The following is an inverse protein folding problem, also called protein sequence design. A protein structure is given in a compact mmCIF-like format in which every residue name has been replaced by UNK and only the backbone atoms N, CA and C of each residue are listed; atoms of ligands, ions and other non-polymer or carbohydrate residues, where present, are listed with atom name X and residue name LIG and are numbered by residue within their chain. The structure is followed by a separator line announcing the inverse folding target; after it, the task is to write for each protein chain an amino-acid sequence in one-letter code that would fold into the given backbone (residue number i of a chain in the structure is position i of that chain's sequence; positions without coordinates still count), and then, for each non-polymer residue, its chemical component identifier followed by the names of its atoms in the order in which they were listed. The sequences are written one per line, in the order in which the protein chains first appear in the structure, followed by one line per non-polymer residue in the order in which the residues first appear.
data_IF_626899704459
#
_entry.id   IF_626899704459
#
_cell.length_a   1.000
_cell.length_b   1.000
_cell.length_c   1.000
_cell.angle_alpha   90.00
_cell.angle_beta   90.00
_cell.angle_gamma   90.00
#
_symmetry.space_group_name_H-M   'P 1'
#
loop_
_entity.id
_entity.type
_entity.pdbx_description
1 polymer ?
#
# COMPACT_ATOMS: atom_id res chain seq x y z
N UNK A 1 -50.57 -9.00 -3.85
CA UNK A 1 -49.05 -9.60 -4.32
C UNK A 1 -48.25 -9.38 -3.37
N UNK A 2 -47.85 -8.15 -2.46
CA UNK A 2 -46.62 -7.87 -1.05
C UNK A 2 -47.11 -9.25 -0.62
N UNK A 3 -48.43 -9.12 0.03
CA UNK A 3 -48.60 -10.02 0.93
C UNK A 3 -48.71 -11.51 1.29
N UNK A 4 -48.72 -11.81 -0.28
CA UNK A 4 -48.74 -13.08 -0.33
C UNK A 4 -47.23 -13.86 -0.82
N UNK A 5 -46.39 -12.60 -1.64
CA UNK A 5 -44.60 -13.41 -1.53
C UNK A 5 -44.63 -12.65 -0.14
N UNK A 6 -44.65 -12.52 1.04
CA UNK A 6 -44.35 -12.41 2.36
C UNK A 6 -44.72 -13.60 2.83
N UNK A 7 -45.58 -14.28 2.97
CA UNK A 7 -46.59 -15.59 3.23
C UNK A 7 -45.51 -16.72 2.40
N UNK A 8 -45.74 -16.85 0.99
CA UNK A 8 -44.63 -18.09 0.36
C UNK A 8 -42.94 -17.83 1.05
N UNK A 9 -43.07 -16.36 1.09
CA UNK A 9 -41.39 -16.46 1.86
C UNK A 9 -41.49 -17.40 3.27
N UNK A 10 -42.39 -17.18 3.64
CA UNK A 10 -42.41 -18.04 5.22
C UNK A 10 -42.78 -19.27 5.04
N UNK A 11 -43.06 -20.07 4.06
CA UNK A 11 -42.93 -21.56 3.71
C UNK A 11 -41.77 -22.19 3.40
N UNK A 12 -41.01 -21.59 2.81
CA UNK A 12 -39.77 -21.74 2.37
C UNK A 12 -38.03 -21.19 2.81
N UNK A 13 -38.14 -20.73 4.33
CA UNK A 13 -37.30 -20.18 4.82
C UNK A 13 -35.96 -20.18 4.22
N UNK A 14 -35.35 -21.37 4.13
CA UNK A 14 -33.81 -21.85 3.51
C UNK A 14 -33.85 -21.94 2.09
N UNK A 15 -34.28 -21.34 1.33
CA UNK A 15 -33.98 -20.65 0.18
C UNK A 15 -34.06 -19.50 0.30
N UNK A 16 -34.42 -18.81 1.00
CA UNK A 16 -34.68 -17.44 0.70
C UNK A 16 -33.38 -16.97 1.34
N UNK A 17 -33.15 -17.69 2.54
CA UNK A 17 -31.84 -17.69 3.33
C UNK A 17 -30.45 -17.80 2.29
N UNK A 18 -30.62 -19.01 1.61
CA UNK A 18 -29.41 -19.31 1.16
C UNK A 18 -29.38 -18.02 0.02
N UNK A 19 -30.36 -17.52 -0.59
CA UNK A 19 -30.16 -16.43 -1.79
C UNK A 19 -29.51 -15.52 -1.04
N UNK A 20 -29.97 -14.90 -0.04
CA UNK A 20 -29.46 -13.73 1.06
C UNK A 20 -28.31 -13.81 1.28
N UNK A 21 -27.62 -14.90 1.68
CA UNK A 21 -26.07 -15.65 2.16
C UNK A 21 -25.17 -15.22 1.23
N UNK A 22 -26.06 -15.48 -0.24
CA UNK A 22 -25.09 -15.57 -1.57
C UNK A 22 -24.54 -14.16 -2.04
N UNK A 23 -25.83 -13.56 -2.01
CA UNK A 23 -25.75 -11.99 -2.11
C UNK A 23 -24.83 -11.47 -1.00
N UNK A 24 -25.11 -11.56 -0.25
CA UNK A 24 -24.40 -10.70 1.24
C UNK A 24 -22.91 -11.21 0.90
N UNK A 25 -22.25 -12.47 1.20
CA UNK A 25 -21.07 -12.73 0.81
C UNK A 25 -20.26 -12.26 -0.61
N UNK A 26 -21.08 -12.16 -1.73
CA UNK A 26 -20.49 -11.38 -3.14
C UNK A 26 -20.31 -10.00 -2.60
N UNK A 27 -21.38 -9.61 -2.36
CA UNK A 27 -20.93 -7.87 -2.18
C UNK A 27 -19.83 -7.88 -0.81
N UNK A 28 -20.43 -8.40 0.25
CA UNK A 28 -19.58 -8.46 1.30
C UNK A 28 -17.75 -8.65 0.61
N UNK A 29 -17.49 -9.52 0.15
CA UNK A 29 -16.41 -10.20 -0.66
C UNK A 29 -16.21 -8.83 -1.51
N UNK A 30 -16.42 -8.17 -2.20
CA UNK A 30 -15.78 -7.23 -3.61
C UNK A 30 -15.65 -6.29 -2.45
N UNK A 31 -16.25 -5.77 -1.31
CA UNK A 31 -16.14 -4.06 -0.22
C UNK A 31 -15.10 -4.78 0.42
N UNK A 32 -15.23 -6.11 0.48
CA UNK A 32 -13.94 -6.23 1.70
C UNK A 32 -12.71 -6.30 0.90
N UNK A 33 -12.66 -6.47 0.16
CA UNK A 33 -11.21 -6.74 -1.11
C UNK A 33 -10.70 -4.87 -1.41
N UNK A 34 -11.80 -4.37 -1.97
CA UNK A 34 -11.52 -3.07 -2.30
C UNK A 34 -11.41 -2.25 -0.98
N UNK A 35 -11.35 -2.16 0.41
CA UNK A 35 -11.20 -1.98 1.17
C UNK A 35 -9.60 -2.15 1.49
N UNK A 36 -9.42 -3.77 1.43
CA UNK A 36 -8.11 -4.15 1.97
C UNK A 36 -6.96 -3.58 0.42
N UNK A 37 -7.02 -3.65 -0.54
CA UNK A 37 -6.28 -3.62 -1.76
C UNK A 37 -6.02 -1.84 -0.99
N UNK A 38 -7.31 -0.76 -0.98
CA UNK A 38 -7.13 0.36 -0.77
C UNK A 38 -5.86 0.45 0.88
N UNK A 39 -6.34 -0.02 1.94
CA UNK A 39 -5.85 0.68 2.78
C UNK A 39 -4.06 -0.53 2.54
N UNK A 40 -3.97 -1.39 1.59
CA UNK A 40 -2.62 -1.84 1.68
C UNK A 40 -1.81 -0.78 0.66
N UNK A 41 -2.52 -0.47 0.00
CA UNK A 41 -1.80 0.58 -0.92
C UNK A 41 -1.06 1.88 -0.29
N UNK A 42 -2.10 2.64 0.48
CA UNK A 42 -1.82 3.55 1.70
C UNK A 42 -0.91 3.12 2.06
N UNK A 43 -0.96 1.98 3.29
CA UNK A 43 0.34 2.33 4.18
C UNK A 43 1.62 1.34 3.44
N UNK A 44 1.90 0.96 2.02
CA UNK A 44 3.29 0.80 1.54
C UNK A 44 3.82 2.36 0.96
N UNK A 45 2.65 3.00 0.49
CA UNK A 45 2.63 4.33 0.14
C UNK A 45 3.18 5.47 1.12
N UNK A 46 2.96 5.56 2.50
CA UNK A 46 2.97 6.02 3.38
C UNK A 46 4.80 5.73 4.19
N UNK A 47 5.10 4.19 3.80
CA UNK A 47 6.39 4.05 4.44
C UNK A 47 7.35 4.48 3.57
N UNK A 48 6.66 4.09 2.10
CA UNK A 48 8.28 4.78 1.38
C UNK A 48 8.18 6.50 1.46
N UNK A 49 6.98 6.87 1.58
CA UNK A 49 6.97 8.24 1.69
C UNK A 49 7.77 8.98 3.30
N UNK A 50 7.55 7.99 4.23
CA UNK A 50 8.53 8.65 5.52
C UNK A 50 9.58 8.86 5.22
N UNK A 51 10.66 8.65 4.34
CA UNK A 51 12.19 8.88 4.31
C UNK A 51 11.92 10.51 3.73
N UNK A 52 10.81 11.03 2.77
CA UNK A 52 10.92 12.08 1.96
C UNK A 52 10.05 13.17 2.87
N UNK A 53 9.58 12.82 4.10
CA UNK A 53 8.35 13.40 5.13
C UNK A 53 9.03 14.74 5.41
N UNK A 54 10.41 14.67 6.12
CA UNK A 54 10.91 16.12 6.41
C UNK A 54 11.73 16.62 5.29
N UNK A 55 11.58 16.23 4.15
CA UNK A 55 12.00 17.49 3.02
C UNK A 55 10.98 18.55 2.35
N UNK A 56 11.48 19.44 2.03
CA UNK A 56 10.59 20.13 1.01
C UNK A 56 10.56 20.26 -0.98
N UNK A 57 11.89 19.74 -0.88
CA UNK A 57 11.80 19.06 -2.41
C UNK A 57 13.28 17.74 -2.26
N UNK A 58 12.66 17.02 -2.80
CA UNK A 58 13.43 15.71 -3.40
C UNK A 58 13.96 15.64 -5.29
N UNK A 59 14.77 15.21 -4.70
CA UNK A 59 15.71 15.21 -6.20
C UNK A 59 15.93 13.48 -6.25
N UNK A 60 15.29 12.67 -7.33
CA UNK A 60 15.35 11.13 -7.82
C UNK A 60 15.74 11.46 -9.00
N UNK A 61 17.03 10.38 -9.16
CA UNK A 61 17.78 10.60 -10.61
C UNK A 61 17.32 8.84 -10.74
N UNK A 62 16.39 8.21 -10.54
CA UNK A 62 15.63 6.99 -11.30
C UNK A 62 16.82 5.96 -11.58
N UNK A 63 17.78 5.97 -10.38
CA UNK A 63 18.59 4.65 -11.11
C UNK A 63 19.90 5.40 -12.07
N UNK A 64 19.62 6.48 -12.20
CA UNK A 64 21.00 7.05 -13.72
C UNK A 64 21.75 7.04 -13.30
N UNK A 65 23.09 6.74 -13.49
CA UNK A 65 24.65 6.19 -13.33
C UNK A 65 25.07 8.20 -13.43
N UNK A 66 24.83 8.55 -12.17
CA UNK A 66 25.84 10.23 -11.65
C UNK A 66 26.54 9.94 -10.84
N UNK A 67 27.31 11.12 -11.17
CA UNK A 67 28.44 11.07 -9.86
C UNK A 67 27.77 11.65 -8.77
N UNK A 68 27.47 10.83 -7.88
CA UNK A 68 26.71 11.77 -6.46
C UNK A 68 26.99 12.60 -5.34
N UNK A 69 28.66 13.17 -5.49
CA UNK A 69 29.35 13.83 -4.66
C UNK A 69 29.14 15.23 -5.60
N UNK A 70 28.99 15.16 -6.74
CA UNK A 70 29.13 16.28 -7.56
C UNK A 70 27.33 16.66 -8.14
N UNK A 71 26.60 15.88 -7.92
CA UNK A 71 25.05 15.72 -8.16
C UNK A 71 24.95 16.54 -6.22
N UNK A 72 25.54 16.28 -5.68
CA UNK A 72 25.43 16.65 -3.70
C UNK A 72 26.00 17.64 -3.70
N UNK A 73 27.18 18.22 -4.04
CA UNK A 73 27.99 19.71 -4.35
C UNK A 73 27.59 20.53 -5.03
N UNK A 74 26.40 20.46 -6.67
CA UNK A 74 25.97 21.23 -7.26
C UNK A 74 24.50 21.39 -6.35
N UNK A 75 24.04 20.44 -5.62
CA UNK A 75 22.55 20.39 -5.27
C UNK A 75 23.23 21.91 -3.54
N UNK A 76 24.02 21.81 -3.05
CA UNK A 76 24.39 22.38 -2.01
C UNK A 76 24.74 23.97 -2.18
N UNK A 77 25.39 24.07 -3.59
CA UNK A 77 25.37 25.21 -4.20
C UNK A 77 24.87 25.99 -4.95
N UNK A 78 23.10 25.54 -5.27
CA UNK A 78 22.00 26.20 -5.22
C UNK A 78 21.62 27.06 -4.66
N UNK A 79 20.91 28.27 -5.29
CA UNK A 79 19.96 29.39 -4.66
C UNK A 79 18.92 28.86 -3.79
N UNK A 80 19.12 28.93 -2.75
CA UNK A 80 18.05 28.70 -1.68
C UNK A 80 17.50 27.73 -0.99
N UNK A 81 18.91 26.62 -1.18
CA UNK A 81 18.98 25.48 -0.38
C UNK A 81 19.39 25.86 0.91
N UNK A 82 18.77 25.20 2.04
CA UNK A 82 18.94 25.38 3.55
C UNK A 82 19.92 23.93 4.14
N UNK A 83 19.42 22.78 3.63
CA UNK A 83 20.06 21.28 4.23
C UNK A 83 19.69 20.61 3.14
N UNK A 84 20.70 19.71 2.56
CA UNK A 84 20.76 18.44 2.27
C UNK A 84 21.13 17.11 2.55
N UNK A 85 20.48 16.17 2.30
CA UNK A 85 20.63 14.79 2.99
C UNK A 85 20.36 14.00 2.09
N UNK A 86 21.20 12.59 2.02
CA UNK A 86 20.46 11.45 1.03
C UNK A 86 19.79 10.49 1.23
N UNK A 87 18.85 9.64 0.37
CA UNK A 87 18.17 8.52 1.53
C UNK A 87 18.80 7.33 0.85
N UNK A 88 19.38 6.51 1.50
CA UNK A 88 19.78 5.34 1.60
C UNK A 88 19.20 4.26 2.04
N UNK A 89 18.89 3.15 1.42
CA UNK A 89 17.94 1.79 1.74
C UNK A 89 18.35 0.64 1.26
N UNK A 90 17.98 -0.27 2.04
CA UNK A 90 18.22 -1.73 1.23
C UNK A 90 17.74 -2.61 2.35
N UNK A 91 16.57 -3.69 1.18
CA UNK A 91 16.13 -4.81 2.20
C UNK A 91 16.65 -6.37 2.09
N UNK A 92 16.88 -6.65 3.13
CA UNK A 92 17.67 -7.72 3.49
C UNK A 92 16.77 -8.63 4.94
N UNK A 93 17.68 -10.14 4.95
CA UNK A 93 17.19 -10.63 5.83
C UNK A 93 18.50 -9.82 7.48
N UNK A 94 17.48 -10.19 8.01
CA UNK A 94 18.20 -10.24 9.09
C UNK A 94 18.06 -11.69 10.67
N UNK A 95 18.50 -11.74 11.48
CA UNK A 95 18.80 -13.10 11.67
C UNK A 95 19.84 -13.02 13.23
N UNK A 96 18.70 -14.10 14.48
CA UNK A 96 19.41 -14.36 15.12
C UNK A 96 18.42 -15.55 15.53
N UNK A 97 19.53 -16.34 16.36
CA UNK A 97 19.67 -17.94 16.13
C UNK A 97 18.93 -18.60 15.22
N UNK A 98 17.50 -18.94 15.57
CA UNK A 98 16.28 -19.65 14.43
C UNK A 98 15.13 -18.63 13.97
N UNK A 99 15.58 -16.93 14.14
CA UNK A 99 14.32 -16.65 14.65
C UNK A 99 15.01 -15.13 12.98
N UNK A 100 14.12 -15.16 11.75
CA UNK A 100 14.72 -14.62 10.70
C UNK A 100 13.58 -13.09 10.59
N UNK A 101 13.89 -11.56 10.21
CA UNK A 101 12.32 -11.04 9.44
C UNK A 101 13.40 -10.41 8.32
N UNK A 102 13.12 -9.95 7.43
CA UNK A 102 13.03 -9.19 6.02
C UNK A 102 13.26 -7.44 6.91
N UNK A 103 14.37 -7.15 6.70
CA UNK A 103 14.69 -5.75 7.55
C UNK A 103 14.64 -4.66 6.37
N UNK A 104 14.15 -3.60 5.87
CA UNK A 104 14.35 -2.27 5.64
C UNK A 104 15.49 -1.56 6.09
N UNK A 105 16.67 -1.69 5.88
CA UNK A 105 17.66 -0.90 6.23
C UNK A 105 17.81 -0.13 6.14
N UNK A 106 17.95 1.06 7.03
CA UNK A 106 18.52 2.81 6.34
C UNK A 106 19.61 3.15 7.08
N UNK A 107 20.62 4.08 6.23
CA UNK A 107 21.24 4.67 6.97
C UNK A 107 20.58 5.57 7.39
N UNK A 108 21.21 6.33 8.94
CA UNK A 108 20.65 6.96 10.06
C UNK A 108 20.62 8.64 9.18
N UNK A 109 19.50 9.27 8.69
CA UNK A 109 19.48 10.26 7.98
C UNK A 109 19.83 11.75 9.08
N UNK A 110 20.74 12.42 8.80
CA UNK A 110 21.09 13.85 9.57
C UNK A 110 19.77 14.29 9.59
N UNK A 111 20.11 15.38 10.99
CA UNK A 111 18.80 16.28 11.08
C UNK A 111 19.25 17.51 9.77
N UNK A 112 17.96 18.07 9.72
CA UNK A 112 16.50 18.06 9.90
C UNK A 112 15.52 17.06 9.13
N UNK A 113 16.70 16.28 8.41
CA UNK A 113 15.75 15.22 8.08
C UNK A 113 15.30 13.75 8.66
N UNK A 114 15.73 13.58 10.08
CA UNK A 114 15.66 12.79 10.66
C UNK A 114 13.78 12.34 11.04
N UNK A 115 12.90 11.27 10.33
CA UNK A 115 11.86 10.86 10.31
C UNK A 115 11.70 9.67 11.81
N UNK A 116 12.37 9.39 12.62
CA UNK A 116 12.10 8.17 13.20
C UNK A 116 13.25 9.19 14.63
N UNK A 117 12.58 8.40 15.40
CA UNK A 117 12.67 8.79 17.08
C UNK A 117 13.28 6.93 17.93
N UNK A 118 14.65 7.55 18.66
CA UNK A 118 15.10 5.97 19.38
C UNK A 118 13.73 6.40 20.76
N UNK A 119 13.41 5.34 20.67
CA UNK A 119 12.66 4.83 21.82
C UNK A 119 13.23 4.49 23.41
N UNK A 120 14.29 3.85 23.13
CA UNK A 120 15.36 3.04 23.89
C UNK A 120 17.10 3.32 23.04
N UNK A 121 17.88 3.59 24.45
CA UNK A 121 19.42 3.33 23.81
C UNK A 121 20.05 3.97 23.08
N UNK A 122 20.33 4.44 22.09
CA UNK A 122 21.05 5.43 20.76
C UNK A 122 21.27 5.45 19.52
N UNK A 123 21.03 5.98 18.72
CA UNK A 123 21.25 6.04 17.38
C UNK A 123 22.83 5.32 17.34
N UNK A 124 22.67 4.08 16.21
CA UNK A 124 24.20 3.37 15.61
C UNK A 124 25.09 4.55 15.14
N UNK A 125 26.37 5.04 15.86
CA UNK A 125 27.51 6.01 15.62
C UNK A 125 28.83 4.67 14.51
N UNK A 126 29.13 3.51 15.22
CA UNK A 126 29.95 2.87 14.29
C UNK A 126 29.52 1.95 13.32
N UNK A 127 30.26 0.96 12.31
CA UNK A 127 29.54 0.62 11.30
C UNK A 127 28.87 -1.09 11.58
N UNK A 128 29.37 -1.33 13.09
CA UNK A 128 29.38 -2.54 13.39
C UNK A 128 27.91 -2.43 14.14
N UNK A 129 27.11 -1.38 14.56
CA UNK A 129 25.73 -1.26 15.66
C UNK A 129 24.97 -0.90 14.55
N UNK A 130 23.81 -1.25 14.78
CA UNK A 130 22.26 -1.25 14.86
C UNK A 130 21.47 -1.12 15.44
N UNK A 131 20.39 -0.01 14.82
CA UNK A 131 19.25 0.44 15.80
C UNK A 131 17.86 -0.44 15.44
N UNK A 132 16.84 -1.33 15.82
CA UNK A 132 16.01 -2.02 15.48
C UNK A 132 14.66 -1.07 15.48
N UNK A 133 13.73 -1.14 14.80
CA UNK A 133 12.23 -1.10 15.35
C UNK A 133 11.72 -1.91 16.04
N UNK A 134 10.64 -1.69 17.35
CA UNK A 134 10.41 -2.66 18.17
C UNK A 134 9.94 -3.67 17.90
N UNK A 135 9.42 -4.00 16.85
CA UNK A 135 8.51 -4.83 16.09
C UNK A 135 9.97 -6.03 15.84
N UNK A 136 11.06 -5.84 14.96
CA UNK A 136 12.27 -6.16 14.38
C UNK A 136 12.48 -7.17 15.63
N UNK A 137 12.81 -6.41 16.81
CA UNK A 137 13.63 -6.85 18.17
C UNK A 137 12.28 -7.90 18.54
N UNK A 138 11.57 -7.53 18.62
CA UNK A 138 10.40 -8.44 19.18
C UNK A 138 10.56 -10.00 18.41
N UNK A 139 10.48 -9.90 17.08
CA UNK A 139 10.53 -10.86 16.23
C UNK A 139 11.77 -11.53 16.46
N UNK A 140 12.88 -11.01 16.38
CA UNK A 140 14.15 -11.67 16.45
C UNK A 140 14.65 -12.23 17.94
N UNK A 141 13.55 -11.51 18.76
CA UNK A 141 14.10 -11.90 20.45
C UNK A 141 15.00 -11.32 20.96
N UNK A 142 15.46 -10.16 20.57
CA UNK A 142 16.66 -9.37 20.60
C UNK A 142 16.47 -8.65 21.58
N UNK A 143 17.56 -7.99 21.99
CA UNK A 143 17.67 -6.34 23.62
C UNK A 143 18.76 -5.54 23.05
N UNK A 144 18.80 -4.44 22.96
CA UNK A 144 19.79 -4.05 23.64
C UNK A 144 21.39 -4.43 23.87
N UNK A 145 22.06 -4.64 22.99
CA UNK A 145 23.60 -5.53 23.73
C UNK A 145 23.67 -6.65 22.33
N UNK A 146 22.80 -7.29 22.47
CA UNK A 146 22.78 -8.49 21.28
C UNK A 146 23.03 -8.51 20.39
N UNK A 147 23.75 -9.33 19.43
CA UNK A 147 24.41 -9.15 18.01
C UNK A 147 23.13 -9.93 16.78
N UNK A 148 22.83 -9.39 15.82
CA UNK A 148 21.94 -9.45 14.59
C UNK A 148 22.93 -9.85 13.59
N UNK A 149 22.52 -11.09 12.63
CA UNK A 149 23.30 -10.91 11.78
C UNK A 149 22.68 -10.96 10.41
N UNK A 150 23.16 -9.64 9.63
CA UNK A 150 23.30 -9.20 8.72
C UNK A 150 23.61 -10.03 7.30
N UNK A 151 22.93 -10.46 6.21
CA UNK A 151 24.16 -11.25 5.15
C UNK A 151 25.27 -11.69 5.49
N UNK A 152 25.49 -12.32 6.57
CA UNK A 152 26.65 -12.89 7.54
C UNK A 152 27.94 -11.84 7.76
N UNK A 153 26.92 -10.52 7.98
CA UNK A 153 28.10 -9.59 8.90
C UNK A 153 27.24 -9.03 10.08
N UNK A 154 27.94 -9.42 11.42
CA UNK A 154 27.00 -9.04 12.61
C UNK A 154 27.03 -8.09 12.85
N UNK A 155 25.84 -7.37 13.51
CA UNK A 155 25.76 -5.85 14.04
C UNK A 155 25.27 -5.97 15.48
N UNK A 156 25.75 -5.13 16.62
CA UNK A 156 25.21 -4.71 17.40
C UNK A 156 24.10 -4.16 17.58
N UNK A 157 23.21 -4.45 18.62
CA UNK A 157 21.97 -3.68 18.51
C UNK A 157 22.10 -2.42 19.66
N UNK A 158 22.07 -1.43 19.18
CA UNK A 158 22.55 -0.17 20.69
C UNK A 158 21.61 0.59 20.59
N UNK A 159 19.88 0.48 19.95
CA UNK A 159 18.77 1.34 20.00
C UNK A 159 17.82 0.23 19.48
N UNK A 160 16.43 1.22 19.81
CA UNK A 160 15.11 0.51 19.08
C UNK A 160 14.79 1.39 18.95
N UNK A 161 13.58 1.50 17.97
CA UNK A 161 13.37 2.75 17.48
C UNK A 161 11.88 2.48 17.37
N UNK A 162 10.95 3.63 17.29
CA UNK A 162 8.98 4.01 17.63
C UNK A 162 8.80 3.63 16.31
N UNK A 163 9.52 3.03 15.34
CA UNK A 163 8.77 2.51 14.01
C UNK A 163 7.84 1.55 13.69
N UNK A 164 6.54 1.88 13.32
CA UNK A 164 5.83 0.87 12.80
C UNK A 164 6.55 -0.02 11.63
N UNK A 165 6.91 -1.32 11.75
CA UNK A 165 6.42 -2.09 10.66
C UNK A 165 5.65 -2.45 9.56
N UNK A 166 6.24 -2.38 8.41
CA UNK A 166 5.39 -2.61 7.15
C UNK A 166 4.60 -4.29 7.09
N UNK A 167 4.25 -4.19 5.95
CA UNK A 167 3.22 -5.81 6.40
C UNK A 167 4.64 -6.97 5.69
N UNK A 168 5.43 -6.23 5.35
CA UNK A 168 6.90 -7.65 5.10
C UNK A 168 8.09 -7.23 5.57
N UNK A 169 8.34 -6.06 5.49
CA UNK A 169 9.33 -5.53 6.06
C UNK A 169 9.37 -4.54 8.24
N UNK A 170 10.47 -5.05 8.68
CA UNK A 170 10.57 -3.88 9.59
C UNK A 170 11.96 -2.94 9.79
N UNK A 171 12.09 -1.78 9.85
CA UNK A 171 12.79 -0.27 9.96
C UNK A 171 13.95 -1.23 10.59
N UNK A 172 15.17 -0.68 10.51
CA UNK A 172 16.39 -0.64 11.28
C UNK A 172 17.30 0.46 10.73
N UNK A 173 18.07 0.91 11.60
CA UNK A 173 19.34 1.56 11.28
C UNK A 173 20.20 1.45 11.10
N UNK A 174 21.01 2.46 10.57
CA UNK A 174 22.79 2.08 10.50
C UNK A 174 23.53 2.97 10.41
N UNK A 175 24.81 3.59 10.61
CA UNK A 175 25.32 4.87 11.13
C UNK A 175 25.73 4.92 9.31
N UNK A 176 26.43 3.84 8.60
CA UNK A 176 26.57 3.70 7.47
C UNK A 176 26.64 2.25 6.01
N UNK A 177 25.80 2.86 5.75
CA UNK A 177 25.62 2.15 4.17
C UNK A 177 26.48 1.64 3.37
N UNK A 178 27.81 1.04 3.64
CA UNK A 178 28.91 0.94 2.31
C UNK A 178 28.49 0.28 1.13
N UNK A 179 29.23 0.67 0.03
CA UNK A 179 28.76 0.01 -1.27
C UNK A 179 27.61 0.53 -1.90
N UNK A 180 26.27 1.54 -1.38
CA UNK A 180 25.67 1.96 -2.51
C UNK A 180 25.69 3.32 -2.51
N UNK A 181 25.23 3.61 -4.01
CA UNK A 181 25.35 5.25 -4.16
C UNK A 181 23.80 5.87 -4.05
N UNK A 182 23.78 6.80 -3.59
CA UNK A 182 22.47 7.21 -3.40
C UNK A 182 21.66 7.28 -4.90
N UNK A 183 20.64 7.53 -4.85
CA UNK A 183 19.38 8.24 -5.99
C UNK A 183 18.86 8.81 -5.93
N UNK A 184 18.34 9.55 -4.58
CA UNK A 184 17.32 10.19 -3.92
C UNK A 184 18.03 11.20 -3.03
N UNK A 185 18.30 12.41 -3.22
CA UNK A 185 18.08 13.70 -2.64
C UNK A 185 17.43 14.38 -1.56
N UNK A 186 16.89 14.57 -0.50
CA UNK A 186 16.12 15.22 -0.30
C UNK A 186 16.62 16.33 0.69
N UNK A 187 15.98 17.77 -0.02
CA UNK A 187 16.48 19.04 0.47
C UNK A 187 15.11 19.75 1.29
N UNK A 188 15.81 20.85 2.38
CA UNK A 188 15.27 21.51 3.14
C UNK A 188 15.49 22.94 2.20
N UNK A 189 14.40 24.24 2.30
CA UNK A 189 13.78 25.09 1.40
C UNK A 189 14.99 26.13 2.69
N UNK A 190 15.73 26.97 2.32
CA UNK A 190 15.79 28.21 3.13
C UNK A 190 15.13 29.23 3.48
N UNK A 191 14.51 29.43 4.36
CA UNK A 191 13.61 30.29 5.22
C UNK A 191 13.97 31.56 3.57
N UNK A 192 12.47 31.42 3.54
CA UNK A 192 12.13 32.46 2.72
C UNK A 192 12.11 32.20 1.26
N UNK A 193 12.18 30.84 0.50
CA UNK A 193 12.50 30.13 -0.33
C UNK A 193 11.06 29.54 -0.46
N UNK A 194 10.25 29.21 -1.50
CA UNK A 194 9.38 28.90 -2.02
C UNK A 194 9.89 27.35 -2.49
N UNK A 195 8.88 26.12 -2.05
CA UNK A 195 10.00 24.63 -2.56
C UNK A 195 9.42 25.14 -4.33
N UNK A 196 8.75 25.32 -5.11
CA UNK A 196 8.24 25.47 -6.37
C UNK A 196 9.77 26.29 -6.64
N UNK A 197 9.67 27.53 -6.49
CA UNK A 197 10.77 27.84 -6.44
C UNK A 197 12.38 27.14 -6.78
N UNK A 198 12.72 26.54 -5.34
CA UNK A 198 13.61 25.76 -5.62
C UNK A 198 13.32 24.57 -6.53
N UNK A 199 12.46 23.81 -7.04
CA UNK A 199 12.87 23.15 -8.25
C UNK A 199 13.23 23.59 -9.05
N UNK A 200 12.47 24.70 -9.44
CA UNK A 200 13.08 25.57 -10.88
C UNK A 200 14.69 26.16 -10.45
N UNK A 201 14.92 25.94 -9.51
CA UNK A 201 16.45 26.42 -9.35
C UNK A 201 17.48 25.53 -9.49
N UNK A 202 16.85 24.06 -8.57
CA UNK A 202 17.57 22.91 -8.71
C UNK A 202 17.36 22.23 -10.47
N UNK A 203 16.62 22.59 -10.77
CA UNK A 203 16.80 22.07 -12.34
C UNK A 203 17.09 22.67 -13.13
N UNK A 204 17.75 24.03 -13.35
CA UNK A 204 18.79 24.93 -14.01
C UNK A 204 19.91 24.66 -13.33
N UNK A 205 20.01 24.28 -12.48
CA UNK A 205 21.83 23.72 -12.11
C UNK A 205 21.79 22.76 -12.35
N UNK A 206 21.20 21.21 -12.14
CA UNK A 206 21.40 20.06 -12.39
C UNK A 206 21.52 20.09 -13.73
N UNK A 207 20.97 20.48 -14.40
CA UNK A 207 20.76 20.48 -15.57
C UNK A 207 22.33 20.43 -16.23
N UNK A 208 22.87 21.15 -15.65
CA UNK A 208 24.95 21.46 -16.12
C UNK A 208 25.59 20.69 -15.47
N UNK A 209 25.11 19.71 -14.95
CA UNK A 209 26.21 18.19 -14.14
C UNK A 209 26.13 17.09 -15.30
N UNK A 210 27.34 16.94 -15.68
CA UNK A 210 27.64 15.67 -16.45
C UNK A 210 26.78 14.86 -16.35
N UNK A 211 26.67 14.33 -17.24
CA UNK A 211 26.26 12.86 -17.84
C UNK A 211 24.74 12.84 -16.84
N UNK A 212 24.15 14.06 -16.42
CA UNK A 212 22.84 14.24 -15.69
C UNK A 212 21.59 13.86 -16.47
N UNK A 213 20.80 13.19 -15.84
CA UNK A 213 19.50 12.72 -16.63
C UNK A 213 18.44 13.70 -16.78
N UNK A 214 18.17 13.66 -17.52
CA UNK A 214 16.92 14.66 -18.23
C UNK A 214 15.38 14.35 -16.76
N UNK A 215 15.48 15.31 -16.31
CA UNK A 215 14.69 15.26 -15.61
C UNK A 215 13.15 15.84 -15.82
N UNK A 216 12.56 14.89 -15.86
CA UNK A 216 10.77 15.02 -15.97
C UNK A 216 9.81 15.31 -15.27
N UNK A 217 9.01 16.17 -15.76
CA UNK A 217 7.80 16.47 -14.89
C UNK A 217 6.98 15.45 -14.80
N UNK A 218 6.58 14.70 -16.30
CA UNK A 218 5.84 13.44 -16.03
C UNK A 218 6.07 12.79 -16.00
N UNK A 219 5.79 11.50 -15.08
CA UNK A 219 5.79 10.01 -14.78
C UNK A 219 7.13 9.13 -14.84
N UNK A 220 7.60 9.06 -15.90
CA UNK A 220 8.99 8.03 -15.60
C UNK A 220 10.24 8.82 -15.90
N UNK A 221 11.25 8.77 -15.05
CA UNK A 221 12.27 8.36 -14.93
C UNK A 221 13.12 9.74 -14.03
N UNK A 222 13.99 10.31 -14.15
CA UNK A 222 14.35 11.62 -13.27
C UNK A 222 13.59 12.28 -12.70
N UNK A 223 13.31 12.87 -11.55
CA UNK A 223 12.16 13.78 -11.51
C UNK A 223 12.99 14.57 -9.94
N UNK A 224 12.73 15.94 -10.32
CA UNK A 224 13.11 17.07 -9.24
C UNK A 224 11.26 17.68 -8.96
N UNK A 225 11.16 17.64 -7.81
CA UNK A 225 9.81 17.70 -7.04
C UNK A 225 9.50 18.57 -5.87
N UNK A 226 8.45 19.08 -5.75
CA UNK A 226 8.24 18.93 -4.36
C UNK A 226 8.15 17.49 -3.12
N UNK A 227 8.21 17.66 -2.03
CA UNK A 227 8.07 16.42 -1.15
C UNK A 227 6.62 16.19 -1.52
N UNK A 228 5.46 16.69 -1.25
CA UNK A 228 4.50 16.60 -1.08
C UNK A 228 3.81 16.03 -2.55
N UNK A 229 4.53 16.15 -3.64
CA UNK A 229 3.99 15.94 -5.16
C UNK A 229 5.01 14.66 -5.55
N UNK A 230 5.96 14.19 -5.18
CA UNK A 230 7.39 12.96 -5.17
C UNK A 230 5.95 11.94 -4.15
N UNK A 231 5.59 12.29 -3.13
CA UNK A 231 4.71 11.49 -2.05
C UNK A 231 3.77 10.93 -2.64
N UNK A 232 2.96 12.09 -3.73
CA UNK A 232 1.48 11.46 -3.76
C UNK A 232 1.59 10.52 -5.28
N UNK A 233 3.46 11.08 -5.72
CA UNK A 233 3.87 10.22 -7.09
C UNK A 233 4.06 8.77 -6.43
N UNK A 234 4.71 8.46 -5.80
CA UNK A 234 5.00 7.24 -5.29
C UNK A 234 3.42 6.30 -4.52
N UNK A 235 3.00 7.06 -4.12
CA UNK A 235 1.81 6.36 -3.18
C UNK A 235 0.90 6.20 -4.42
N UNK A 236 0.46 6.74 -5.63
CA UNK A 236 -0.52 6.38 -6.71
C UNK A 236 0.54 5.27 -7.61
N UNK A 237 1.58 5.09 -7.79
CA UNK A 237 2.48 4.14 -8.61
C UNK A 237 2.55 2.95 -7.76
N UNK A 238 2.23 2.72 -6.67
CA UNK A 238 2.22 1.64 -6.36
C UNK A 238 0.92 1.03 -5.43
N UNK A 239 -0.19 2.31 -6.06
CA UNK A 239 -2.27 1.90 -6.04
C UNK A 239 -1.99 1.48 -6.85
N UNK A 240 -1.27 2.20 -8.47
CA UNK A 240 -1.77 1.41 -9.92
C UNK A 240 -1.36 0.46 -10.31
N UNK A 241 -0.13 -0.26 -9.53
CA UNK A 241 -0.03 -1.70 -9.72
C UNK A 241 -0.96 -3.05 -8.66
N UNK A 242 -1.89 -2.01 -7.61
CA UNK A 242 -3.04 -2.91 -7.26
C UNK A 242 -3.94 -3.28 -8.38
N UNK A 243 -4.23 -1.88 -8.94
CA UNK A 243 -5.44 -1.92 -9.35
C UNK A 243 -5.73 -3.10 -10.66
N UNK A 244 -4.81 -3.60 -11.25
CA UNK A 244 -4.57 -5.07 -11.69
C UNK A 244 -5.06 -6.03 -11.12
N UNK A 245 -4.76 -6.08 -9.82
CA UNK A 245 -5.59 -7.07 -9.04
C UNK A 245 -6.41 -7.15 -8.59
N UNK A 246 -7.45 -5.58 -8.56
CA UNK A 246 -8.25 -5.30 -8.48
C UNK A 246 -9.38 -5.34 -9.40
N UNK A 247 -9.45 -4.98 -10.49
CA UNK A 247 -9.70 -5.39 -11.68
C UNK A 247 -10.23 -6.84 -12.34
N UNK A 248 -9.02 -8.02 -11.97
CA UNK A 248 -8.91 -9.34 -12.25
C UNK A 248 -10.36 -9.64 -10.59
N UNK A 249 -10.14 -8.84 -9.29
CA UNK A 249 -11.01 -9.57 -8.34
C UNK A 249 -12.64 -9.15 -8.38
N UNK A 250 -12.46 -8.17 -9.38
CA UNK A 250 -13.56 -7.24 -9.79
C UNK A 250 -14.59 -8.49 -10.65
N UNK A 251 -13.76 -9.00 -11.81
CA UNK A 251 -14.30 -9.77 -12.55
C UNK A 251 -14.74 -11.10 -12.22
N UNK A 252 -13.98 -11.62 -11.04
CA UNK A 252 -14.42 -12.71 -10.14
C UNK A 252 -15.70 -12.26 -9.59
N UNK A 253 -16.28 -11.19 -8.78
CA UNK A 253 -17.31 -11.02 -8.57
C UNK A 253 -18.35 -10.61 -8.95
N UNK A 254 -17.88 -10.02 -10.53
CA UNK A 254 -18.81 -10.44 -11.50
C UNK A 254 -19.57 -11.44 -12.09
N UNK A 255 -18.62 -12.87 -12.09
CA UNK A 255 -18.86 -13.99 -12.44
C UNK A 255 -19.86 -14.54 -11.17
N UNK A 256 -19.38 -14.46 -10.43
CA UNK A 256 -20.48 -14.42 -8.69
C UNK A 256 -21.45 -13.90 -8.53
N UNK A 257 -21.55 -12.98 -9.27
CA UNK A 257 -23.14 -11.79 -9.29
C UNK A 257 -23.89 -12.55 -9.98
N UNK A 258 -23.33 -13.32 -11.48
CA UNK A 258 -24.14 -14.02 -12.28
C UNK A 258 -24.45 -14.95 -12.19
N UNK A 259 -23.86 -16.04 -11.30
CA UNK A 259 -23.87 -16.97 -10.98
C UNK A 259 -25.08 -17.06 -10.07
N UNK A 260 -25.15 -16.30 -9.59
CA UNK A 260 -25.95 -16.12 -8.46
C UNK A 260 -27.28 -15.44 -8.80
N UNK A 261 -27.39 -14.51 -9.54
CA UNK A 261 -28.60 -14.28 -10.85
C UNK A 261 -28.93 -15.45 -11.43
N UNK A 262 -28.56 -16.53 -12.19
CA UNK A 262 -28.81 -17.51 -12.24
C UNK A 262 -30.15 -18.57 -11.35
N UNK A 263 -29.03 -18.91 -10.63
CA UNK A 263 -29.19 -19.67 -9.27
C UNK A 263 -30.83 -18.76 -9.40
N UNK A 264 -31.02 -17.86 -8.91
CA UNK A 264 -32.10 -16.69 -8.58
C UNK A 264 -33.22 -16.97 -9.26
N UNK A 265 -33.06 -17.47 -10.54
CA UNK A 265 -33.75 -17.29 -11.87
C UNK A 265 -34.19 -18.54 -12.03
N UNK A 266 -33.35 -19.88 -11.95
CA UNK A 266 -33.74 -21.01 -12.23
C UNK A 266 -34.61 -21.26 -11.35
N UNK A 267 -34.51 -20.82 -9.93
CA UNK A 267 -35.38 -20.96 -8.54
C UNK A 267 -36.63 -20.71 -8.62
N UNK A 268 -37.09 -19.60 -9.49
CA UNK A 268 -38.01 -18.69 -10.03
C UNK A 268 -38.82 -19.15 -10.92
N UNK A 269 -38.35 -19.88 -11.89
CA UNK A 269 -38.68 -20.59 -12.85
C UNK A 269 -39.57 -22.29 -12.17
N UNK A 270 -38.63 -22.74 -11.58
CA UNK A 270 -39.20 -24.19 -11.19
C UNK A 270 -40.60 -23.59 -10.63
N UNK A 271 -40.43 -22.36 -9.44
CA UNK A 271 -41.51 -22.07 -8.42
C UNK A 271 -42.81 -21.72 -9.53
N UNK A 272 -43.00 -21.03 -10.43
CA UNK A 272 -43.75 -20.71 -11.50
C UNK A 272 -44.20 -22.28 -12.22
N UNK A 273 -43.39 -22.87 -12.77
CA UNK A 273 -43.89 -24.20 -13.04
C UNK A 273 -44.72 -24.91 -11.94
N UNK A 274 -44.19 -25.18 -11.19
CA UNK A 274 -45.15 -25.75 -9.98
C UNK A 274 -46.36 -24.76 -9.79
N UNK A 275 -46.50 -23.58 -9.62
CA UNK A 275 -47.98 -22.86 -9.83
C UNK A 275 -48.44 -23.25 -11.07
N UNK A 276 -48.18 -22.70 -11.86
CA UNK A 276 -48.17 -23.38 -13.28
C UNK A 276 -49.50 -24.58 -13.45
N UNK A 277 -48.91 -25.80 -12.98
CA UNK A 277 -49.15 -27.13 -12.50
C UNK A 277 -50.16 -27.13 -11.92
N UNK A 278 -50.10 -26.28 -10.72
CA UNK A 278 -51.17 -26.00 -9.85
C UNK A 278 -52.89 -25.61 -10.43
N UNK A 279 -52.44 -24.49 -11.00
CA UNK A 279 -53.35 -23.83 -11.16
C UNK A 279 -54.60 -24.57 -12.45
N UNK A 280 -53.67 -25.18 -13.64
CA UNK A 280 -53.86 -26.55 -14.18
C UNK A 280 -54.58 -27.52 -13.66
N UNK A 281 -54.47 -28.15 -12.84
CA UNK A 281 -55.10 -29.37 -11.74
C UNK A 281 -56.52 -28.73 -11.42
N UNK A 282 -56.50 -27.19 -10.96
CA UNK A 282 -58.11 -26.70 -10.82
C UNK A 282 -58.16 -26.22 -11.51
N UNK A 283 -58.17 -25.94 -12.48
CA UNK A 283 -58.86 -25.82 -13.84
C UNK A 283 -59.57 -27.08 -14.80
N UNK A 284 -58.67 -28.51 -14.43
CA UNK A 284 -59.37 -29.43 -14.91
C UNK A 284 -60.51 -30.08 -13.98
N UNK A 285 -60.51 -29.62 -12.56
CA UNK A 285 -61.60 -30.01 -11.82
C UNK A 285 -62.93 -29.16 -12.14
N UNK A 286 -62.42 -27.93 -12.63
CA UNK A 286 -63.63 -27.18 -13.12
C UNK A 286 -64.04 -25.99 -11.97
N UNK A 287 -62.79 -25.20 -11.70
CA UNK A 287 -62.98 -24.09 -11.24
C UNK A 287 -62.59 -23.02 -12.12
N UNK A 288 -63.41 -22.18 -12.09
CA UNK A 288 -63.78 -20.82 -13.39
C UNK A 288 -62.72 -19.78 -13.24
N UNK A 289 -62.23 -19.08 -14.17
CA UNK A 289 -61.11 -18.18 -14.32
C UNK A 289 -60.90 -16.98 -13.19
N UNK A 290 -62.19 -16.67 -12.86
CA UNK A 290 -62.76 -15.55 -11.49
C UNK A 290 -62.23 -16.18 -9.93
N UNK A 291 -61.80 -17.42 -9.99
CA UNK A 291 -61.81 -18.10 -9.03
C UNK A 291 -60.85 -18.18 -8.76
N UNK A 292 -60.29 -19.14 -9.88
CA UNK A 292 -58.72 -19.06 -10.20
C UNK A 292 -57.69 -17.14 -9.93
N UNK A 293 -58.35 -16.59 -10.48
CA UNK A 293 -57.84 -15.13 -10.45
C UNK A 293 -58.03 -14.60 -8.99
N UNK A 294 -59.05 -15.12 -8.29
CA UNK A 294 -59.16 -14.37 -7.04
C UNK A 294 -58.41 -15.10 -5.64
N UNK A 295 -57.83 -16.34 -6.18
CA UNK A 295 -56.89 -17.38 -5.65
C UNK A 295 -55.28 -16.90 -5.46
N UNK A 296 -55.29 -16.50 -7.04
CA UNK A 296 -53.84 -16.07 -7.11
C UNK A 296 -53.14 -14.60 -7.08
N UNK A 297 -54.27 -13.36 -6.93
CA UNK A 297 -54.02 -12.50 -6.91
C UNK A 297 -54.26 -11.91 -5.19
#
# INVERSE_FOLDING_TARGET
MFTEALRELRHHPGRMVATLVAIAVSVGFLVGISMFVRTQGVALGKEQAVATSKADVVVDTDGAVVDPDEVTRTIKETQGVGAVDTVLSTSMPAAHGHDSVMIDLHQVPEEPFRWSTVKDGSWPSKADEVALSEDAAKQLQVSIGDTVAFSGHDLKVVGITDDPSALQTAPAYVGQLPGQAPNTWVIKAKDGTAPGQLVTNLEKTLSKVKDAPQFNKDDAGATISTADSFQKKTINSLTEDFDVTKYMLMVFGAIALLVGAIIITTTFLILLAQRRRQIGLMRAVGASSGQVRRRVL
#
